data_IF_482294917544
#
_entry.id   IF_482294917544
#
_cell.length_a   1.000
_cell.length_b   1.000
_cell.length_c   1.000
_cell.angle_alpha   90.00
_cell.angle_beta   90.00
_cell.angle_gamma   90.00
#
_symmetry.space_group_name_H-M   'P 1'
#
loop_
_entity.id
_entity.type
_entity.pdbx_description
1 polymer ?
#
# COMPACT_ATOMS: atom_id res chain seq x y z
N UNK A 1 -7.84 -12.30 9.13
CA UNK A 1 -7.07 -11.40 8.66
C UNK A 1 -6.02 -11.96 7.74
N UNK A 2 -5.37 -11.53 6.51
CA UNK A 2 -4.17 -11.91 5.64
C UNK A 2 -3.74 -10.44 6.30
N UNK A 3 -2.16 -10.73 6.40
CA UNK A 3 -1.49 -9.91 6.37
C UNK A 3 -0.32 -9.80 4.95
N UNK A 4 -0.08 -8.81 4.06
CA UNK A 4 0.15 -9.10 2.79
C UNK A 4 1.18 -7.39 3.19
N UNK A 5 2.63 -7.94 3.02
CA UNK A 5 4.17 -7.22 3.61
C UNK A 5 5.07 -7.08 2.34
N UNK A 6 4.78 -5.56 1.81
CA UNK A 6 5.70 -5.20 0.75
C UNK A 6 6.94 -4.49 1.36
N UNK A 7 7.93 -4.90 1.36
CA UNK A 7 9.32 -4.94 1.68
C UNK A 7 10.29 -4.65 0.29
N UNK A 8 11.10 -3.29 0.64
CA UNK A 8 12.48 -3.14 -0.34
C UNK A 8 13.09 -1.81 0.29
N UNK A 9 14.20 -1.81 -0.72
CA UNK A 9 14.66 -0.43 -0.12
C UNK A 9 14.00 0.38 -0.37
N UNK A 10 14.19 2.04 0.62
CA UNK A 10 14.04 3.24 0.51
C UNK A 10 13.75 3.65 -0.56
N UNK A 11 12.78 4.78 -1.29
CA UNK A 11 12.32 4.69 -2.42
C UNK A 11 11.74 4.04 -3.84
N UNK A 12 11.74 2.64 -3.20
CA UNK A 12 11.28 1.80 -4.10
C UNK A 12 9.51 2.03 -3.93
N UNK A 13 8.39 0.90 -5.00
CA UNK A 13 7.25 1.14 -5.57
C UNK A 13 6.48 0.63 -4.55
N UNK A 14 7.18 0.74 -3.18
CA UNK A 14 5.99 0.13 -1.61
C UNK A 14 4.90 0.36 -1.67
N UNK A 15 4.63 1.79 -2.18
CA UNK A 15 3.19 2.13 -1.81
C UNK A 15 2.57 2.15 -2.93
N UNK A 16 2.97 2.64 -4.07
CA UNK A 16 2.50 2.41 -5.43
C UNK A 16 1.88 1.01 -5.96
N UNK A 17 2.74 0.08 -4.94
CA UNK A 17 2.49 -1.08 -5.87
C UNK A 17 1.18 -1.85 -4.79
N UNK A 18 1.00 -1.11 -3.45
CA UNK A 18 -0.65 -1.11 -2.46
C UNK A 18 -1.53 -0.66 -3.00
N UNK A 19 -1.51 0.34 -3.78
CA UNK A 19 -2.81 1.56 -3.74
C UNK A 19 -2.60 0.78 -5.56
N UNK A 20 -2.04 0.63 -6.30
CA UNK A 20 -2.35 0.27 -7.52
C UNK A 20 -3.05 -1.33 -7.60
N UNK A 21 -2.72 -2.25 -6.62
CA UNK A 21 -2.65 -3.71 -6.87
C UNK A 21 -3.26 -4.34 -6.12
N UNK A 22 -3.15 -3.59 -4.34
CA UNK A 22 -4.32 -4.30 -3.19
C UNK A 22 -5.36 -3.79 -2.94
N UNK A 23 -5.30 -2.39 -3.61
CA UNK A 23 -6.02 -1.67 -2.85
C UNK A 23 -8.04 -1.97 -3.71
N UNK A 24 -7.86 -1.92 -5.22
CA UNK A 24 -8.84 -2.64 -5.51
C UNK A 24 -9.42 -3.38 -5.47
N UNK A 25 -8.52 -4.95 -5.48
CA UNK A 25 -9.23 -6.06 -4.73
C UNK A 25 -9.72 -5.93 -3.28
N UNK A 26 -8.86 -5.44 -2.44
CA UNK A 26 -9.41 -5.38 -1.07
C UNK A 26 -11.04 -4.77 -1.11
N UNK A 27 -10.96 -3.57 -2.03
CA UNK A 27 -12.28 -2.81 -2.16
C UNK A 27 -13.02 -3.50 -2.81
N UNK A 28 -13.01 -4.09 -4.05
CA UNK A 28 -14.19 -5.19 -4.21
C UNK A 28 -14.38 -6.26 -3.63
N UNK A 29 -13.76 -6.78 -2.37
CA UNK A 29 -13.84 -7.77 -1.81
C UNK A 29 -15.02 -7.28 -0.52
N UNK A 30 -15.41 -6.05 -0.17
CA UNK A 30 -15.82 -5.40 0.76
C UNK A 30 -14.79 -5.33 2.22
N UNK A 31 -13.67 -5.30 1.85
CA UNK A 31 -12.85 -5.08 3.07
C UNK A 31 -11.86 -4.25 3.62
N UNK A 32 -12.04 -4.03 4.79
CA UNK A 32 -10.93 -2.96 4.95
C UNK A 32 -9.33 -2.74 4.65
N UNK A 33 -8.92 -1.95 4.12
CA UNK A 33 -6.85 -2.10 4.01
C UNK A 33 -6.39 -1.59 4.95
N UNK A 34 -5.75 -1.77 5.99
CA UNK A 34 -5.25 -0.67 6.81
C UNK A 34 -3.80 -0.78 6.14
N UNK A 35 -2.41 0.17 5.64
CA UNK A 35 -1.67 0.81 5.50
C UNK A 35 -0.64 1.41 6.09
N UNK A 36 0.41 1.33 6.22
CA UNK A 36 1.48 2.23 6.95
C UNK A 36 2.45 2.55 5.94
N UNK A 37 1.55 3.89 4.54
CA UNK A 37 2.88 4.37 3.98
C UNK A 37 3.29 5.45 4.64
N UNK A 38 4.90 5.25 4.17
CA UNK A 38 5.76 6.25 4.25
C UNK A 38 6.05 7.11 3.14
N UNK A 39 6.36 8.71 3.08
CA UNK A 39 6.64 9.37 2.14
C UNK A 39 5.62 9.52 1.18
N UNK A 40 4.20 10.17 2.22
CA UNK A 40 3.52 11.19 1.39
C UNK A 40 3.39 12.83 1.75
N UNK A 41 4.31 12.96 2.76
CA UNK A 41 4.38 14.22 2.76
C UNK A 41 6.22 15.21 2.21
N UNK A 42 6.21 14.41 1.13
CA UNK A 42 7.25 15.18 0.02
C UNK A 42 6.10 16.69 -0.42
N UNK A 43 6.24 17.56 0.44
CA UNK A 43 5.83 18.93 0.00
C UNK A 43 6.70 19.22 -0.54
N UNK A 44 6.63 20.00 -2.08
CA UNK A 44 8.19 20.88 -2.51
C UNK A 44 8.57 21.45 -1.66
#
# INVERSE_FOLDING_TARGET
MSIKIHHGPPGTSKTSDVIANDLPKVVDEGRLLITNIHGLDDVE
#
